data_IF_000802636491
#
_entry.id   IF_000802636491
#
_cell.length_a   1.000
_cell.length_b   1.000
_cell.length_c   1.000
_cell.angle_alpha   90.00
_cell.angle_beta   90.00
_cell.angle_gamma   90.00
#
_symmetry.space_group_name_H-M   'P 1'
#
loop_
_entity.id
_entity.type
_entity.pdbx_description
1 polymer ?
#
# COMPACT_ATOMS: atom_id res chain seq x y z
N UNK A 1 -15.78 -16.41 -23.47
CA UNK A 1 -15.58 -15.09 -23.16
C UNK A 1 -13.62 -15.04 -23.54
N UNK A 2 -13.52 -13.84 -24.09
CA UNK A 2 -11.42 -14.31 -23.96
C UNK A 2 -10.74 -13.76 -22.48
N UNK A 3 -10.14 -14.33 -21.98
CA UNK A 3 -9.31 -14.30 -20.92
C UNK A 3 -8.57 -12.90 -20.96
N UNK A 4 -7.98 -13.04 -22.25
CA UNK A 4 -6.93 -12.40 -22.78
C UNK A 4 -7.88 -10.89 -23.24
N UNK A 5 -7.45 -10.03 -22.45
CA UNK A 5 -7.80 -7.77 -23.27
C UNK A 5 -6.83 -7.95 -23.76
N UNK A 6 -6.66 -7.04 -25.05
CA UNK A 6 -6.46 -6.99 -26.23
C UNK A 6 -6.35 -5.31 -26.41
N UNK A 7 -5.09 -4.33 -25.94
CA UNK A 7 -5.31 -3.33 -26.89
C UNK A 7 -3.89 -2.67 -27.55
N UNK A 8 -4.39 -1.78 -28.32
CA UNK A 8 -3.14 -1.13 -29.32
C UNK A 8 -2.37 0.03 -28.80
N UNK A 9 -1.46 0.10 -28.54
CA UNK A 9 -0.34 1.21 -27.54
C UNK A 9 0.97 1.15 -29.01
N UNK A 10 1.19 2.66 -28.87
CA UNK A 10 2.39 3.33 -29.22
C UNK A 10 3.72 2.87 -28.44
N UNK A 11 4.68 2.20 -29.62
CA UNK A 11 6.07 1.49 -29.17
C UNK A 11 7.13 2.32 -30.17
N UNK A 12 8.22 1.74 -29.80
CA UNK A 12 9.84 2.47 -30.01
C UNK A 12 9.45 2.91 -31.89
N UNK A 13 9.81 4.35 -32.36
CA UNK A 13 9.90 4.80 -33.31
C UNK A 13 8.41 4.64 -33.94
N UNK A 14 7.32 4.69 -32.95
CA UNK A 14 5.92 5.38 -33.39
C UNK A 14 5.03 3.96 -33.71
N UNK A 15 5.80 2.77 -33.59
CA UNK A 15 5.40 1.39 -34.28
C UNK A 15 4.08 0.93 -32.91
N UNK A 16 3.04 1.08 -33.25
CA UNK A 16 1.98 0.20 -33.15
C UNK A 16 2.20 -0.92 -32.54
N UNK A 17 1.75 -1.66 -31.03
CA UNK A 17 1.77 -2.98 -30.77
C UNK A 17 0.34 -3.21 -30.17
N UNK A 18 0.51 -4.52 -29.84
CA UNK A 18 -1.11 -5.08 -29.08
C UNK A 18 -0.17 -5.09 -27.27
N UNK A 19 -0.96 -4.62 -26.75
CA UNK A 19 -0.74 -5.16 -25.59
C UNK A 19 -1.09 -5.62 -24.51
N UNK A 20 -1.09 -7.22 -24.20
CA UNK A 20 -1.91 -8.17 -23.48
C UNK A 20 -2.05 -7.90 -21.95
N UNK A 21 -3.11 -8.14 -21.29
CA UNK A 21 -3.11 -7.80 -19.96
C UNK A 21 -4.72 -9.07 -19.74
N UNK A 22 -4.72 -9.36 -18.43
CA UNK A 22 -6.30 -10.64 -18.15
C UNK A 22 -6.97 -9.81 -17.92
N UNK A 23 -8.15 -10.05 -18.13
CA UNK A 23 -9.26 -9.32 -18.04
C UNK A 23 -10.04 -9.06 -16.57
N UNK A 24 -10.18 -7.87 -16.37
CA UNK A 24 -10.34 -7.26 -14.84
C UNK A 24 -11.82 -6.80 -14.80
N UNK A 25 -12.25 -6.21 -15.94
CA UNK A 25 -13.49 -5.68 -15.69
C UNK A 25 -14.82 -6.64 -16.20
N UNK A 26 -16.09 -6.57 -16.13
CA UNK A 26 -17.38 -6.91 -16.96
C UNK A 26 -17.91 -6.28 -18.55
N UNK A 27 -18.06 -7.44 -19.32
CA UNK A 27 -18.35 -6.57 -20.98
C UNK A 27 -19.22 -5.40 -20.85
N UNK A 28 -20.03 -5.27 -20.09
CA UNK A 28 -21.41 -4.23 -20.01
C UNK A 28 -20.88 -2.74 -20.13
N UNK A 29 -19.21 -2.69 -19.71
CA UNK A 29 -18.94 -1.33 -19.62
C UNK A 29 -17.84 -1.08 -21.05
N UNK A 30 -18.82 -1.85 -21.74
CA UNK A 30 -18.61 -1.09 -23.79
C UNK A 30 -18.78 -0.04 -23.78
N UNK A 31 -17.67 1.11 -23.64
CA UNK A 31 -18.24 2.51 -23.81
C UNK A 31 -17.34 3.33 -23.18
N UNK A 32 -16.99 3.23 -21.66
CA UNK A 32 -16.13 4.38 -20.64
C UNK A 32 -14.98 3.22 -20.05
N UNK A 33 -14.39 2.57 -21.14
CA UNK A 33 -12.68 2.95 -21.48
C UNK A 33 -12.37 4.75 -21.01
N UNK A 34 -13.34 5.24 -20.79
CA UNK A 34 -13.38 6.70 -20.52
C UNK A 34 -12.68 6.69 -19.36
N UNK A 35 -11.74 7.54 -18.45
CA UNK A 35 -11.53 8.00 -17.36
C UNK A 35 -12.30 8.74 -17.02
N UNK A 36 -13.15 8.46 -16.54
CA UNK A 36 -14.95 9.41 -16.00
C UNK A 36 -14.92 8.45 -14.86
N UNK A 37 -14.94 9.10 -13.47
CA UNK A 37 -15.41 9.11 -12.51
C UNK A 37 -14.19 8.21 -11.33
N UNK A 38 -14.06 8.39 -10.48
CA UNK A 38 -12.91 7.54 -9.49
C UNK A 38 -13.28 6.05 -8.53
N UNK A 39 -14.57 5.61 -9.47
CA UNK A 39 -15.11 4.32 -8.68
C UNK A 39 -14.94 3.96 -9.88
N UNK A 40 -14.25 2.67 -9.83
CA UNK A 40 -14.13 1.05 -10.65
C UNK A 40 -15.64 0.53 -11.21
N UNK A 41 -16.01 1.12 -10.86
CA UNK A 41 -17.71 0.33 -11.44
C UNK A 41 -17.64 -0.59 -12.84
N UNK A 42 -17.36 -1.91 -12.53
CA UNK A 42 -17.67 -2.83 -13.76
C UNK A 42 -16.21 -3.52 -13.17
N UNK A 43 -15.40 -4.06 -12.28
CA UNK A 43 -14.21 -5.04 -11.32
C UNK A 43 -14.96 -5.69 -10.94
N UNK A 44 -14.58 -6.92 -11.53
CA UNK A 44 -15.03 -8.74 -10.80
C UNK A 44 -14.69 -8.77 -9.72
N UNK A 45 -14.65 -9.05 -8.37
CA UNK A 45 -13.92 -9.75 -7.00
C UNK A 45 -12.63 -10.05 -7.60
N UNK A 46 -12.25 -11.21 -8.55
CA UNK A 46 -11.31 -11.42 -9.14
C UNK A 46 -10.39 -10.38 -9.62
N UNK A 47 -11.34 -9.70 -10.33
CA UNK A 47 -10.50 -8.70 -11.51
C UNK A 47 -10.29 -7.19 -10.26
N UNK A 48 -10.63 -6.97 -9.19
CA UNK A 48 -9.89 -6.67 -8.06
C UNK A 48 -8.87 -6.70 -7.45
N UNK A 49 -8.90 -8.15 -7.20
CA UNK A 49 -7.35 -9.06 -6.55
C UNK A 49 -6.74 -8.81 -7.68
N UNK A 50 -7.01 -9.36 -9.06
CA UNK A 50 -5.77 -9.19 -9.89
C UNK A 50 -5.33 -7.64 -9.93
N UNK A 51 -5.84 -6.64 -10.21
CA UNK A 51 -5.43 -5.16 -9.94
C UNK A 51 -4.72 -4.62 -9.10
N UNK A 52 -5.58 -4.90 -7.87
CA UNK A 52 -4.53 -4.93 -6.26
C UNK A 52 -3.27 -5.14 -6.13
N UNK A 53 -2.73 -6.94 -6.69
CA UNK A 53 -1.67 -7.86 -7.06
C UNK A 53 -1.05 -6.92 -8.39
N UNK A 54 -1.67 -6.40 -9.42
CA UNK A 54 -1.42 -6.11 -10.42
C UNK A 54 -0.67 -7.18 -11.51
N UNK A 55 -1.20 -8.66 -10.86
CA UNK A 55 -0.85 -10.09 -12.09
C UNK A 55 -1.89 -9.62 -12.82
N UNK A 56 -2.82 -8.53 -13.54
CA UNK A 56 -3.84 -8.12 -14.82
C UNK A 56 -2.36 -8.18 -15.69
N UNK A 57 -1.76 -7.61 -15.04
CA UNK A 57 -0.39 -7.03 -15.92
C UNK A 57 0.77 -7.89 -16.43
N UNK A 58 0.25 -9.61 -16.08
CA UNK A 58 1.70 -10.74 -15.91
C UNK A 58 1.60 -11.09 -17.84
N UNK A 59 0.45 -10.71 -18.80
CA UNK A 59 0.28 -10.75 -19.80
C UNK A 59 1.24 -10.14 -20.81
N UNK A 60 1.83 -8.90 -20.68
CA UNK A 60 3.06 -8.07 -20.92
C UNK A 60 3.87 -8.85 -20.84
N UNK A 61 4.36 -9.76 -20.02
CA UNK A 61 5.37 -10.39 -20.17
C UNK A 61 6.48 -11.14 -21.89
N UNK A 62 5.13 -11.63 -22.39
CA UNK A 62 4.87 -11.71 -24.06
C UNK A 62 5.61 -10.27 -24.76
N UNK A 63 4.86 -9.44 -24.85
CA UNK A 63 5.33 -8.18 -25.31
C UNK A 63 6.54 -7.70 -24.78
N UNK A 64 7.21 -8.30 -23.70
CA UNK A 64 8.76 -7.87 -23.97
C UNK A 64 9.77 -9.10 -24.25
N UNK A 65 9.06 -10.77 -24.04
CA UNK A 65 9.40 -11.55 -24.92
C UNK A 65 9.49 -10.81 -26.61
N UNK A 66 8.58 -10.55 -27.15
CA UNK A 66 8.55 -10.38 -28.42
C UNK A 66 9.00 -9.14 -28.86
N UNK A 67 9.93 -8.29 -27.76
CA UNK A 67 10.72 -7.28 -28.12
C UNK A 67 10.09 -5.85 -28.51
N UNK A 68 8.65 -5.73 -28.30
CA UNK A 68 7.55 -4.82 -28.23
C UNK A 68 8.11 -3.83 -26.84
N UNK A 69 8.26 -4.30 -26.03
CA UNK A 69 8.79 -3.63 -24.38
C UNK A 69 9.80 -4.33 -23.94
N UNK A 70 10.26 -3.95 -22.64
CA UNK A 70 11.04 -3.81 -22.11
C UNK A 70 10.84 -3.90 -20.31
N UNK A 71 11.37 -4.14 -19.42
CA UNK A 71 11.12 -4.33 -18.29
C UNK A 71 10.99 -2.97 -17.46
N UNK A 72 12.03 -1.73 -17.92
CA UNK A 72 12.31 -0.50 -17.40
C UNK A 72 11.61 0.20 -18.78
N UNK A 73 11.38 1.32 -18.68
CA UNK A 73 10.76 2.38 -19.63
C UNK A 73 9.72 2.73 -19.43
N UNK A 74 9.78 3.96 -20.12
CA UNK A 74 8.12 4.92 -20.38
C UNK A 74 6.84 4.13 -20.50
N UNK A 75 5.49 3.91 -19.74
CA UNK A 75 4.69 3.32 -20.16
C UNK A 75 3.83 3.32 -21.20
N UNK A 76 3.22 2.29 -22.09
CA UNK A 76 3.33 2.75 -23.31
C UNK A 76 2.03 3.31 -23.40
N UNK A 77 1.82 4.54 -24.30
CA UNK A 77 -0.11 4.98 -24.16
C UNK A 77 -0.80 4.69 -25.49
N UNK A 78 -1.92 4.77 -25.25
CA UNK A 78 -3.00 4.43 -26.36
C UNK A 78 -2.26 5.68 -27.33
N UNK A 79 -2.52 5.30 -28.67
CA UNK A 79 -2.59 6.53 -30.18
C UNK A 79 -2.94 7.88 -30.25
N UNK A 80 -4.67 7.57 -29.29
CA UNK A 80 -4.83 9.01 -29.15
C UNK A 80 -4.57 10.04 -28.20
N UNK A 81 -3.56 9.36 -27.88
CA UNK A 81 -3.18 10.58 -26.99
C UNK A 81 -1.51 10.98 -26.99
N UNK A 82 -0.21 10.18 -27.90
CA UNK A 82 0.09 10.21 -28.79
C UNK A 82 0.84 11.15 -29.64
N UNK A 83 1.52 12.01 -29.22
CA UNK A 83 2.23 13.20 -30.03
C UNK A 83 4.04 12.87 -30.58
N UNK A 84 3.89 12.92 -31.77
CA UNK A 84 5.39 12.92 -31.64
C UNK A 84 6.19 14.17 -31.25
N UNK A 85 5.75 14.95 -30.74
CA UNK A 85 6.61 16.35 -30.46
C UNK A 85 7.15 15.83 -28.84
N UNK A 86 6.04 15.28 -28.18
CA UNK A 86 5.79 15.26 -26.50
C UNK A 86 6.29 13.96 -26.21
N UNK A 87 6.34 12.42 -27.74
CA UNK A 87 6.45 11.62 -26.93
C UNK A 87 7.89 11.41 -27.93
N UNK A 88 8.90 12.25 -28.45
CA UNK A 88 9.94 11.62 -29.26
C UNK A 88 11.20 11.20 -28.58
N UNK A 89 11.34 10.48 -27.19
CA UNK A 89 11.55 9.82 -26.54
C UNK A 89 11.27 8.67 -26.98
N UNK A 90 10.72 8.19 -27.60
CA UNK A 90 10.01 6.99 -28.06
C UNK A 90 11.06 6.69 -28.90
N UNK A 91 11.34 7.79 -30.22
CA UNK A 91 12.25 7.20 -30.97
C UNK A 91 14.39 6.46 -30.48
N UNK A 92 14.41 6.64 -29.10
CA UNK A 92 15.06 6.16 -28.64
C UNK A 92 14.88 5.02 -28.32
N UNK A 93 14.14 4.73 -27.42
CA UNK A 93 13.86 3.66 -25.57
C UNK A 93 12.05 3.42 -26.14
N UNK A 94 12.37 1.98 -26.00
CA UNK A 94 11.08 1.23 -25.94
C UNK A 94 10.26 1.49 -25.20
N UNK A 95 9.08 1.15 -24.71
CA UNK A 95 8.15 1.53 -23.99
C UNK A 95 8.33 0.21 -22.76
N UNK A 96 8.08 0.47 -21.33
CA UNK A 96 8.34 -0.68 -20.12
C UNK A 96 7.17 -1.04 -19.60
N UNK A 97 7.00 -1.86 -19.05
CA UNK A 97 6.37 -2.72 -18.01
C UNK A 97 6.04 -1.60 -16.76
N UNK A 98 7.42 -1.06 -15.74
CA UNK A 98 7.40 -0.68 -14.95
C UNK A 98 8.28 0.66 -15.48
N UNK A 99 8.03 2.36 -14.40
CA UNK A 99 8.96 2.58 -14.78
C UNK A 99 8.78 3.91 -13.57
N UNK A 100 9.19 4.97 -13.84
CA UNK A 100 8.77 6.35 -13.12
C UNK A 100 7.23 6.98 -12.65
N UNK A 101 6.37 6.61 -13.86
CA UNK A 101 5.23 7.11 -13.91
C UNK A 101 4.35 5.93 -13.54
N UNK A 102 4.46 4.89 -13.49
CA UNK A 102 4.07 3.48 -12.85
C UNK A 102 4.17 3.28 -11.27
N UNK A 103 5.49 3.52 -10.98
CA UNK A 103 5.40 3.59 -9.19
C UNK A 103 4.40 4.85 -8.90
N UNK A 104 5.19 5.61 -9.54
CA UNK A 104 3.90 7.22 -9.18
C UNK A 104 2.60 7.06 -8.55
N UNK A 105 2.05 6.72 -10.12
CA UNK A 105 0.77 6.60 -10.53
C UNK A 105 -0.10 5.60 -10.31
N UNK A 106 0.53 4.32 -8.74
CA UNK A 106 0.24 3.32 -9.01
C UNK A 106 -1.31 3.43 -8.55
N UNK A 107 -1.45 3.81 -7.70
CA UNK A 107 -3.01 4.54 -7.61
C UNK A 107 -3.98 5.64 -8.53
N UNK A 108 -3.61 5.33 -9.56
CA UNK A 108 -3.92 6.92 -10.76
C UNK A 108 -5.27 6.74 -10.37
N UNK A 109 -6.29 5.86 -10.02
CA UNK A 109 -7.79 5.97 -9.79
C UNK A 109 -8.19 7.02 -8.74
N UNK A 110 -7.07 6.71 -7.67
CA UNK A 110 -7.46 7.92 -6.51
C UNK A 110 -6.98 9.01 -7.00
N UNK A 111 -5.67 9.06 -7.00
CA UNK A 111 -5.14 10.45 -7.17
C UNK A 111 -6.09 11.25 -8.78
N UNK A 112 -6.40 10.88 -10.08
CA UNK A 112 -7.88 11.14 -10.86
C UNK A 112 -8.87 11.66 -10.18
N UNK A 113 -9.14 11.13 -8.72
CA UNK A 113 -9.80 11.38 -8.31
C UNK A 113 -10.08 12.70 -7.49
N UNK A 114 -8.66 13.09 -7.32
CA UNK A 114 -8.04 14.70 -6.57
C UNK A 114 -7.96 15.53 -7.72
N UNK A 115 -8.03 15.66 -8.75
CA UNK A 115 -7.65 16.59 -9.34
C UNK A 115 -9.27 17.02 -10.16
N UNK A 116 -9.21 18.36 -9.89
CA UNK A 116 -10.39 19.52 -10.06
C UNK A 116 -9.72 20.26 -11.79
N UNK A 117 -10.14 19.38 -12.48
CA UNK A 117 -10.21 19.88 -13.72
C UNK A 117 -11.08 18.90 -14.63
N UNK A 118 -11.31 20.09 -16.26
CA UNK A 118 -12.63 19.63 -17.08
C UNK A 118 -12.01 18.30 -18.13
N UNK A 119 -10.49 18.16 -18.03
CA UNK A 119 -9.43 17.13 -18.66
C UNK A 119 -8.44 16.36 -18.00
N UNK A 120 -9.02 15.72 -16.78
CA UNK A 120 -7.71 15.32 -15.71
C UNK A 120 -6.58 14.49 -16.12
N UNK A 121 -7.05 13.90 -17.11
CA UNK A 121 -5.73 12.95 -17.82
C UNK A 121 -4.87 13.67 -18.73
N UNK A 122 -5.75 14.84 -19.45
CA UNK A 122 -4.70 15.59 -19.83
C UNK A 122 -3.72 16.03 -19.32
N UNK A 123 -3.88 16.69 -17.51
CA UNK A 123 -2.70 16.66 -16.54
C UNK A 123 -1.41 16.14 -16.02
N UNK A 124 -2.82 14.77 -16.17
CA UNK A 124 -1.70 13.85 -15.97
C UNK A 124 -0.84 13.29 -16.80
N UNK A 125 -0.71 13.18 -17.98
CA UNK A 125 0.10 13.22 -19.36
C UNK A 125 0.88 13.69 -19.56
N UNK A 126 1.07 15.02 -18.66
CA UNK A 126 2.26 15.86 -18.86
C UNK A 126 3.09 15.59 -18.08
N UNK A 127 2.56 15.07 -16.78
CA UNK A 127 3.34 14.34 -15.56
C UNK A 127 4.41 13.26 -16.56
N UNK A 128 3.11 12.13 -16.95
CA UNK A 128 3.79 11.00 -17.15
C UNK A 128 4.94 11.39 -18.24
N UNK A 129 4.93 11.78 -19.51
CA UNK A 129 5.66 12.26 -20.38
C UNK A 129 6.98 13.02 -20.06
N UNK A 130 6.49 14.11 -18.90
CA UNK A 130 8.06 14.35 -18.31
C UNK A 130 8.51 13.36 -17.71
N UNK A 131 8.24 12.67 -16.73
CA UNK A 131 8.87 11.75 -15.79
C UNK A 131 9.33 10.58 -16.94
N UNK A 132 8.87 10.69 -18.13
CA UNK A 132 9.73 9.59 -19.37
C UNK A 132 10.77 10.34 -19.82
N UNK A 133 11.01 11.57 -20.38
CA UNK A 133 11.77 12.46 -20.57
C UNK A 133 12.83 12.23 -19.83
N UNK A 134 12.53 12.44 -18.46
CA UNK A 134 13.37 12.32 -17.20
C UNK A 134 14.31 10.90 -17.00
N UNK A 135 13.44 9.56 -17.26
CA UNK A 135 13.97 8.24 -17.64
C UNK A 135 14.97 8.32 -18.54
N UNK A 136 15.05 8.98 -19.84
CA UNK A 136 15.46 8.93 -20.45
C UNK A 136 17.00 9.92 -20.65
N UNK A 137 17.07 10.52 -19.72
CA UNK A 137 18.10 11.68 -19.52
C UNK A 137 19.25 10.89 -18.43
N UNK A 138 18.77 9.73 -17.48
CA UNK A 138 18.76 9.08 -16.41
C UNK A 138 19.44 7.86 -16.63
N UNK A 139 18.78 6.83 -17.93
CA UNK A 139 18.75 5.84 -18.49
C UNK A 139 20.24 5.30 -18.41
N UNK A 140 20.18 3.66 -17.36
CA UNK A 140 21.61 3.17 -17.11
C UNK A 140 21.26 1.71 -16.14
N UNK A 141 22.44 1.05 -16.22
CA UNK A 141 22.29 0.03 -15.69
C UNK A 141 21.92 -0.06 -14.41
N UNK A 142 22.35 0.94 -13.28
CA UNK A 142 22.00 1.24 -11.80
C UNK A 142 20.72 1.74 -11.26
N UNK A 143 20.46 2.77 -13.07
CA UNK A 143 18.87 3.45 -12.47
C UNK A 143 18.00 2.30 -12.78
N UNK A 144 18.17 1.22 -13.53
CA UNK A 144 16.59 0.33 -13.77
C UNK A 144 16.78 -0.47 -12.66
N UNK A 145 17.94 -0.96 -12.48
CA UNK A 145 18.12 -1.66 -11.09
C UNK A 145 17.08 -1.07 -9.32
N UNK A 146 17.50 0.33 -9.62
CA UNK A 146 16.64 0.51 -8.38
C UNK A 146 15.46 1.14 -9.16
N UNK A 147 14.93 1.24 -10.10
CA UNK A 147 13.75 1.27 -10.47
C UNK A 147 12.83 -0.02 -10.12
N UNK A 148 13.51 -1.25 -10.71
CA UNK A 148 13.40 -2.53 -10.37
C UNK A 148 12.95 -2.81 -8.83
N UNK A 149 13.87 -2.37 -7.90
CA UNK A 149 13.60 -2.24 -6.43
C UNK A 149 12.99 -1.90 -6.28
N UNK A 150 12.64 -0.37 -6.63
CA UNK A 150 11.78 0.29 -6.28
C UNK A 150 10.15 -0.32 -6.57
N UNK A 151 10.13 -0.92 -7.63
CA UNK A 151 8.64 -1.67 -7.94
C UNK A 151 8.14 -2.72 -6.94
N UNK A 152 9.37 -3.36 -7.08
CA UNK A 152 9.47 -4.31 -5.84
C UNK A 152 8.87 -4.39 -4.80
N UNK A 153 9.49 -3.16 -3.86
CA UNK A 153 9.22 -2.67 -2.78
C UNK A 153 7.42 -1.81 -2.79
N UNK A 154 7.31 -1.18 -3.75
CA UNK A 154 6.41 -0.74 -3.87
C UNK A 154 4.74 -1.65 -4.27
N UNK A 155 5.40 -2.66 -4.56
CA UNK A 155 3.67 -4.14 -4.36
C UNK A 155 3.56 -4.15 -2.76
N UNK A 156 4.44 -3.93 -2.09
CA UNK A 156 4.40 -4.55 -0.54
C UNK A 156 4.23 -3.51 0.36
N UNK A 157 4.47 -1.88 -0.73
CA UNK A 157 3.72 -0.75 0.06
C UNK A 157 2.33 -0.57 0.48
N UNK A 158 1.49 0.14 1.68
CA UNK A 158 0.17 0.38 1.77
C UNK A 158 -0.24 1.51 0.99
N UNK A 159 -1.21 1.70 0.72
CA UNK A 159 -1.12 2.83 -0.86
C UNK A 159 -1.33 4.43 0.07
N UNK A 160 -1.66 4.34 1.58
CA UNK A 160 -1.17 5.73 1.88
C UNK A 160 -0.18 6.41 2.56
N UNK A 161 1.22 5.22 2.60
CA UNK A 161 1.97 5.50 3.17
C UNK A 161 3.32 5.16 1.53
N UNK A 162 3.13 4.77 1.16
CA UNK A 162 3.39 4.43 -0.20
C UNK A 162 4.45 5.86 -0.97
N UNK A 163 3.15 6.24 -1.15
CA UNK A 163 3.11 7.81 -1.85
C UNK A 163 4.50 8.35 -1.65
N UNK A 164 4.77 9.16 -0.20
CA UNK A 164 6.17 9.92 0.16
C UNK A 164 7.06 9.37 0.38
N UNK A 165 6.87 7.71 0.85
CA UNK A 165 8.27 7.33 0.68
C UNK A 165 8.37 6.90 -0.80
N UNK A 166 8.16 6.68 -1.34
CA UNK A 166 8.21 6.58 -3.06
C UNK A 166 8.75 7.74 -3.57
N UNK A 167 8.16 8.97 -3.29
CA UNK A 167 8.58 10.26 -4.06
C UNK A 167 9.82 10.40 -3.27
N UNK A 168 10.43 10.09 -2.00
CA UNK A 168 12.03 9.98 -1.45
C UNK A 168 12.77 9.36 -1.82
N UNK A 169 12.11 7.89 -2.04
CA UNK A 169 13.40 6.72 -2.74
C UNK A 169 13.22 7.16 -4.59
N UNK A 170 12.62 7.88 -4.64
CA UNK A 170 13.07 7.60 -6.72
C UNK A 170 13.78 9.11 -6.84
N UNK A 171 13.95 10.21 -5.62
CA UNK A 171 15.27 11.31 -5.30
C UNK A 171 14.82 12.08 -6.72
N UNK A 172 13.73 12.53 -7.26
CA UNK A 172 13.35 13.05 -8.20
C UNK A 172 13.67 14.78 -7.91
N UNK A 173 15.63 14.70 -8.63
CA UNK A 173 15.36 16.38 -8.27
C UNK A 173 15.28 16.95 -9.80
N UNK A 174 14.36 18.00 -9.48
CA UNK A 174 14.39 19.39 -10.69
C UNK A 174 15.57 19.65 -10.90
N UNK A 175 16.06 19.60 -12.23
CA UNK A 175 17.15 20.59 -12.82
C UNK A 175 16.62 21.76 -13.66
N UNK A 176 17.62 22.44 -13.95
CA UNK A 176 17.25 23.63 -15.06
C UNK A 176 16.65 23.59 -16.29
N UNK A 177 16.85 21.93 -16.63
CA UNK A 177 15.98 21.40 -18.06
C UNK A 177 14.37 20.65 -17.99
N UNK A 178 14.41 20.60 -16.54
CA UNK A 178 13.30 19.77 -16.22
C UNK A 178 12.48 20.17 -15.18
N UNK A 179 11.55 20.74 -14.85
CA UNK A 179 10.77 21.37 -13.53
C UNK A 179 9.64 20.55 -13.46
N UNK A 180 9.95 19.54 -12.86
CA UNK A 180 8.59 18.89 -12.11
C UNK A 180 7.47 19.30 -11.11
N UNK A 181 8.01 19.72 -10.34
CA UNK A 181 7.66 21.28 -9.26
C UNK A 181 6.40 21.74 -9.94
N UNK A 182 6.74 22.19 -11.10
CA UNK A 182 6.26 23.41 -12.05
C UNK A 182 5.13 22.91 -13.23
N UNK A 183 5.76 21.57 -13.24
CA UNK A 183 4.54 20.97 -14.30
C UNK A 183 3.27 20.15 -12.87
N UNK A 184 3.80 19.53 -11.69
CA UNK A 184 2.67 19.14 -10.62
C UNK A 184 1.65 20.73 -10.62
N UNK A 185 2.70 21.71 -9.77
CA UNK A 185 1.98 22.87 -9.95
C UNK A 185 0.62 23.85 -10.66
N UNK A 186 1.04 23.19 -11.78
CA UNK A 186 -0.06 23.54 -13.08
C UNK A 186 -1.46 22.82 -13.11
N UNK A 187 -1.37 21.74 -11.96
CA UNK A 187 -2.44 20.79 -12.21
C UNK A 187 -3.26 21.19 -10.99
N UNK A 188 -4.35 21.28 -10.77
CA UNK A 188 -5.40 21.99 -9.67
C UNK A 188 -5.64 20.60 -8.88
N UNK A 189 -5.54 20.84 -7.93
CA UNK A 189 -5.94 19.52 -7.14
C UNK A 189 -7.52 20.17 -6.10
N UNK A 190 -8.71 19.43 -5.94
CA UNK A 190 -9.58 19.11 -5.28
C UNK A 190 -9.08 19.84 -3.98
N UNK A 191 -9.76 20.73 -3.06
CA UNK A 191 -8.92 20.72 -1.77
C UNK A 191 -9.91 19.98 -1.15
N UNK A 192 -9.66 18.47 -1.29
CA UNK A 192 -9.98 17.23 -0.03
C UNK A 192 -10.56 17.52 1.38
N UNK A 193 -12.08 18.24 1.40
CA UNK A 193 -12.24 18.68 2.85
C UNK A 193 -11.93 17.37 3.11
N UNK A 194 -11.44 16.75 4.94
CA UNK A 194 -11.31 15.49 5.23
C UNK A 194 -12.84 15.25 5.66
N UNK A 195 -13.97 14.68 5.02
CA UNK A 195 -15.03 13.91 5.55
C UNK A 195 -15.13 12.61 5.12
N UNK A 196 -13.97 11.89 5.45
CA UNK A 196 -13.74 10.60 6.06
C UNK A 196 -13.51 9.81 7.11
N UNK A 197 -13.34 10.75 7.99
CA UNK A 197 -12.81 10.34 9.12
C UNK A 197 -13.83 10.03 10.44
N UNK A 198 -14.90 10.56 10.39
CA UNK A 198 -15.80 10.22 11.55
C UNK A 198 -16.84 9.16 11.48
N UNK A 199 -17.18 8.71 10.34
CA UNK A 199 -17.64 7.07 10.08
C UNK A 199 -17.55 5.60 10.35
N UNK A 200 -16.35 5.30 9.85
CA UNK A 200 -15.74 4.18 9.65
C UNK A 200 -15.05 3.65 11.39
N UNK A 201 -15.22 4.77 12.13
CA UNK A 201 -14.13 5.03 13.63
C UNK A 201 -15.32 4.86 14.74
N UNK A 202 -16.31 4.94 15.15
CA UNK A 202 -16.79 4.42 16.20
C UNK A 202 -17.26 2.86 15.94
N UNK A 203 -17.46 2.31 15.20
CA UNK A 203 -18.34 1.00 15.30
C UNK A 203 -16.84 -0.14 15.36
N UNK A 204 -15.83 0.02 14.68
CA UNK A 204 -14.74 -0.62 14.71
C UNK A 204 -14.04 -0.79 16.35
N UNK A 205 -14.15 0.07 16.86
CA UNK A 205 -13.03 0.52 17.88
C UNK A 205 -13.71 -0.52 19.14
N UNK A 206 -14.95 -0.77 19.15
CA UNK A 206 -15.61 -1.94 19.74
C UNK A 206 -15.45 -3.16 19.85
N UNK A 207 -15.05 -3.40 18.42
CA UNK A 207 -14.88 -5.16 18.06
C UNK A 207 -13.18 -5.15 18.12
N UNK A 208 -12.36 -4.05 18.05
CA UNK A 208 -11.08 -4.30 18.47
C UNK A 208 -10.34 -4.09 20.17
N UNK A 209 -11.83 -3.57 20.61
CA UNK A 209 -11.45 -3.73 22.09
C UNK A 209 -11.24 -4.97 22.47
N UNK A 210 -12.78 -5.67 22.03
CA UNK A 210 -13.21 -7.22 22.22
C UNK A 210 -11.95 -8.02 21.71
N UNK A 211 -11.26 -7.66 20.39
CA UNK A 211 -9.92 -8.49 19.95
C UNK A 211 -8.68 -8.36 20.76
N UNK A 212 -8.75 -6.94 21.26
CA UNK A 212 -7.52 -6.71 22.53
C UNK A 212 -7.50 -7.45 23.97
N UNK A 213 -8.68 -7.85 23.80
CA UNK A 213 -9.01 -8.20 25.57
C UNK A 213 -8.81 -9.64 25.38
N UNK A 214 -9.20 -10.11 24.48
CA UNK A 214 -8.91 -11.55 24.21
C UNK A 214 -7.54 -12.14 23.25
N UNK A 215 -6.86 -11.45 23.02
CA UNK A 215 -5.30 -11.36 22.42
C UNK A 215 -4.71 -11.45 23.65
N UNK A 216 -4.55 -10.84 24.85
CA UNK A 216 -4.67 -10.72 26.79
C UNK A 216 -4.44 -11.83 26.82
N UNK A 217 -5.91 -12.02 27.03
CA UNK A 217 -6.20 -13.49 27.74
C UNK A 217 -5.30 -14.69 27.46
N UNK A 218 -5.29 -14.92 26.21
CA UNK A 218 -5.60 -15.95 25.10
C UNK A 218 -3.38 -16.25 25.28
N UNK A 219 -2.94 -14.38 25.01
CA UNK A 219 -1.44 -14.81 25.39
C UNK A 219 -1.06 -15.32 26.56
N UNK A 220 -1.76 -14.94 27.82
CA UNK A 220 -1.09 -15.62 29.24
C UNK A 220 -1.21 -16.66 29.10
N UNK A 221 -2.83 -17.44 29.02
CA UNK A 221 -3.19 -19.02 29.00
C UNK A 221 -1.98 -19.46 28.01
N UNK A 222 -1.43 -18.90 26.97
CA UNK A 222 -0.61 -19.67 26.16
C UNK A 222 0.88 -19.40 26.40
N UNK A 223 1.53 -18.99 27.56
CA UNK A 223 2.41 -18.16 28.01
C UNK A 223 2.72 -19.17 29.12
N UNK A 224 1.33 -19.72 30.12
CA UNK A 224 1.32 -20.45 31.25
C UNK A 224 1.41 -21.67 30.64
N UNK A 225 0.52 -22.62 29.19
CA UNK A 225 1.13 -23.49 28.92
C UNK A 225 2.25 -23.82 27.99
N UNK A 226 3.08 -22.65 27.54
CA UNK A 226 4.68 -22.54 26.86
C UNK A 226 5.16 -23.24 28.05
N UNK A 227 5.02 -22.63 29.32
CA UNK A 227 6.20 -22.48 30.78
C UNK A 227 6.32 -23.88 31.69
N UNK A 228 4.78 -24.30 31.44
CA UNK A 228 4.85 -25.64 32.00
C UNK A 228 5.04 -26.93 31.09
N UNK A 229 5.37 -27.04 30.00
CA UNK A 229 5.77 -27.79 28.91
C UNK A 229 4.57 -28.35 28.74
N UNK A 230 3.25 -27.58 28.26
CA UNK A 230 2.12 -27.49 27.56
C UNK A 230 1.21 -28.50 29.03
N UNK A 231 1.86 -28.55 29.96
CA UNK A 231 1.08 -29.03 31.03
C UNK A 231 0.54 -27.86 31.96
N UNK A 232 -1.10 -28.64 32.22
CA UNK A 232 -2.50 -27.23 32.77
C UNK A 232 -1.20 -26.58 34.22
N UNK A 233 -1.17 -25.62 34.31
CA UNK A 233 -0.75 -25.19 35.86
C UNK A 233 -1.54 -25.25 36.96
N UNK A 234 -0.98 -25.29 37.56
CA UNK A 234 -1.67 -25.29 39.24
C UNK A 234 -2.40 -23.92 39.22
N UNK A 235 -2.09 -22.93 38.95
CA UNK A 235 -2.50 -21.74 39.43
C UNK A 235 -3.76 -21.28 38.79
N UNK A 236 -3.88 -21.87 37.26
CA UNK A 236 -5.38 -21.66 36.92
C UNK A 236 -6.71 -22.36 38.07
N UNK A 237 -6.44 -23.03 38.36
CA UNK A 237 -7.56 -23.44 39.65
C UNK A 237 -7.19 -22.84 40.73
N UNK A 238 -6.55 -22.09 41.31
CA UNK A 238 -6.51 -21.14 42.15
C UNK A 238 -7.68 -20.00 42.12
N UNK A 239 -8.11 -19.71 43.05
CA UNK A 239 -9.25 -18.36 43.31
C UNK A 239 -9.17 -17.34 43.13
N UNK A 240 -7.72 -17.17 42.99
CA UNK A 240 -6.61 -15.67 42.72
C UNK A 240 -6.53 -15.28 41.20
N UNK A 241 -7.18 -16.28 40.39
CA UNK A 241 -6.46 -16.50 39.19
C UNK A 241 -7.15 -15.31 38.60
N UNK A 242 -8.45 -15.05 38.56
CA UNK A 242 -9.87 -14.10 38.08
C UNK A 242 -9.37 -12.70 38.65
N UNK A 243 -9.01 -12.74 39.64
CA UNK A 243 -8.35 -10.95 39.95
C UNK A 243 -7.24 -10.53 39.40
N UNK A 244 -5.64 -11.78 39.29
CA UNK A 244 -4.96 -11.54 38.52
C UNK A 244 -4.94 -11.19 36.76
N UNK A 245 -5.97 -11.97 36.52
CA UNK A 245 -6.44 -11.83 34.91
C UNK A 245 -7.10 -10.25 34.76
N UNK A 246 -8.21 -10.19 35.96
CA UNK A 246 -8.60 -8.94 35.43
C UNK A 246 -7.96 -7.65 35.57
N UNK A 247 -6.50 -7.79 36.64
CA UNK A 247 -5.73 -6.83 36.44
C UNK A 247 -4.56 -6.74 35.42
N UNK A 248 -4.21 -8.06 34.79
CA UNK A 248 -3.45 -7.97 33.66
C UNK A 248 -4.70 -7.25 32.60
N UNK A 249 -5.66 -7.70 32.61
CA UNK A 249 -6.64 -6.89 31.88
C UNK A 249 -6.85 -5.62 31.28
N UNK A 250 -6.77 -5.43 32.94
CA UNK A 250 -6.89 -3.63 33.46
C UNK A 250 -5.49 -3.19 32.64
N UNK A 251 -4.57 -3.42 33.14
CA UNK A 251 -3.48 -2.41 32.83
C UNK A 251 -3.22 -2.67 31.47
N UNK A 252 -3.03 -4.07 30.96
CA UNK A 252 -2.85 -3.95 29.66
C UNK A 252 -3.85 -2.98 28.63
N UNK A 253 -4.80 -3.21 29.00
CA UNK A 253 -6.04 -2.43 27.93
C UNK A 253 -5.98 -0.49 28.42
N UNK A 254 -5.25 0.08 29.68
CA UNK A 254 -4.98 1.01 29.99
C UNK A 254 -3.71 1.55 29.01
N UNK A 255 -2.73 0.65 29.16
CA UNK A 255 -1.75 0.96 27.75
C UNK A 255 -2.08 1.00 26.70
N UNK A 256 -2.60 -0.17 26.01
CA UNK A 256 -3.43 -0.29 24.95
C UNK A 256 -3.87 1.39 24.10
N UNK A 257 -4.83 1.92 25.53
CA UNK A 257 -5.77 2.73 25.28
C UNK A 257 -4.79 4.41 24.99
N UNK A 258 -3.75 4.18 25.91
CA UNK A 258 -2.73 5.28 26.38
C UNK A 258 -1.89 5.91 24.72
N UNK A 259 -1.33 4.53 24.28
CA UNK A 259 -0.62 4.35 22.88
C UNK A 259 -1.77 4.56 21.80
N UNK A 260 -3.14 4.21 22.08
CA UNK A 260 -4.01 4.43 20.78
C UNK A 260 -4.25 3.49 19.49
N UNK A 261 -3.67 2.48 20.17
CA UNK A 261 -3.68 1.06 19.68
C UNK A 261 -5.08 0.54 18.83
N UNK A 262 -6.50 0.84 19.66
CA UNK A 262 -7.65 0.84 19.17
C UNK A 262 -8.38 1.60 17.98
N UNK A 263 -7.08 2.27 17.52
CA UNK A 263 -7.53 2.85 16.14
C UNK A 263 -7.12 2.49 14.57
N UNK A 264 -5.85 1.44 15.02
CA UNK A 264 -5.79 0.97 13.65
C UNK A 264 -5.92 -0.95 13.91
N UNK A 265 -6.19 -1.91 13.53
CA UNK A 265 -6.31 -3.26 13.28
C UNK A 265 -6.15 -3.59 11.60
N UNK A 266 -6.03 -2.74 10.62
CA UNK A 266 -6.00 -2.67 9.55
C UNK A 266 -4.94 -2.17 8.56
N UNK A 267 -3.92 -1.82 9.16
CA UNK A 267 -2.98 -1.54 9.16
C UNK A 267 -1.38 -2.02 10.07
N UNK A 268 -1.03 -2.96 10.56
CA UNK A 268 -0.16 -3.63 10.28
C UNK A 268 0.78 -3.20 9.82
N UNK A 269 1.47 -1.98 9.21
CA UNK A 269 2.32 -1.84 8.07
C UNK A 269 3.32 -0.19 7.99
N UNK A 270 3.34 0.05 8.89
CA UNK A 270 3.94 1.31 9.35
C UNK A 270 5.46 0.64 10.72
N UNK A 271 6.27 1.12 10.60
CA UNK A 271 7.06 0.97 11.30
C UNK A 271 7.05 1.48 12.69
N UNK A 272 6.44 2.89 12.42
CA UNK A 272 5.90 3.61 13.30
C UNK A 272 4.78 2.81 14.49
N UNK A 273 3.66 2.43 13.68
CA UNK A 273 2.55 1.30 14.53
C UNK A 273 3.46 0.23 15.15
N UNK A 274 4.53 -0.41 14.53
CA UNK A 274 4.99 -1.60 15.67
C UNK A 274 5.88 -1.06 16.22
N UNK A 275 6.76 -0.02 16.60
CA UNK A 275 7.12 0.65 17.56
C UNK A 275 6.32 0.95 19.06
N UNK A 276 5.01 1.71 18.74
CA UNK A 276 4.24 1.90 19.78
C UNK A 276 3.37 0.57 19.89
N UNK A 277 3.32 -0.28 18.82
CA UNK A 277 3.11 -1.74 19.51
C UNK A 277 3.85 -2.59 20.99
N UNK A 278 5.03 -2.50 20.49
CA UNK A 278 6.55 -2.42 21.21
C UNK A 278 6.34 -2.15 22.34
N UNK A 279 6.34 -0.65 22.74
CA UNK A 279 5.77 0.18 23.78
C UNK A 279 4.82 0.09 24.33
N UNK A 280 3.61 -0.43 24.10
CA UNK A 280 2.27 -0.80 24.34
C UNK A 280 2.42 -1.55 25.23
N UNK A 281 3.47 -2.91 24.65
CA UNK A 281 3.68 -3.98 25.67
C UNK A 281 4.04 -4.14 26.57
N UNK A 282 5.54 -3.61 26.37
CA UNK A 282 6.56 -3.72 27.53
C UNK A 282 6.33 -2.67 28.54
N UNK A 283 5.44 -1.49 28.17
CA UNK A 283 5.25 -0.19 29.08
C UNK A 283 4.33 -1.16 30.23
N UNK A 284 3.26 -2.06 29.43
CA UNK A 284 1.94 -2.86 30.00
C UNK A 284 2.33 -3.93 31.05
N UNK A 285 3.55 -4.73 30.49
CA UNK A 285 4.40 -5.54 31.13
C UNK A 285 5.02 -5.20 32.49
N UNK A 286 5.35 -4.00 32.33
CA UNK A 286 6.66 -3.88 33.44
C UNK A 286 5.55 -3.00 34.63
N UNK A 287 4.33 -2.44 34.17
CA UNK A 287 3.29 -2.11 35.26
C UNK A 287 2.65 -3.55 36.09
N UNK A 288 2.13 -4.36 35.30
CA UNK A 288 1.94 -5.55 35.77
C UNK A 288 3.22 -6.30 36.82
N UNK A 289 3.92 -6.38 36.10
CA UNK A 289 5.20 -6.63 37.33
C UNK A 289 5.43 -6.08 38.38
N UNK A 290 5.26 -5.01 38.03
CA UNK A 290 5.58 -3.92 39.45
C UNK A 290 4.03 -4.09 40.12
N UNK A 291 2.92 -4.11 40.10
CA UNK A 291 1.69 -3.75 40.71
C UNK A 291 1.98 -5.09 41.27
N UNK A 292 1.47 -6.89 40.85
CA UNK A 292 1.58 -7.72 41.11
C UNK A 292 2.51 -7.88 42.16
N UNK A 293 4.05 -7.91 41.75
CA UNK A 293 5.48 -7.52 42.34
C UNK A 293 5.22 -6.83 43.89
N UNK A 294 4.12 -5.88 43.82
CA UNK A 294 4.41 -4.84 44.97
C UNK A 294 3.24 -5.40 46.19
N UNK A 295 1.82 -5.72 45.91
CA UNK A 295 0.60 -6.83 46.43
C UNK A 295 0.47 -7.74 46.78
N UNK A 296 1.51 -8.38 46.00
CA UNK A 296 1.33 -9.94 46.01
C UNK A 296 2.62 -10.58 46.64
N UNK A 297 3.56 -10.01 45.90
CA UNK A 297 4.74 -10.97 45.67
C UNK A 297 4.70 -11.68 44.75
N UNK A 298 6.03 -12.43 43.99
CA UNK A 298 5.80 -13.99 42.69
C UNK A 298 5.53 -14.98 43.09
N UNK A 299 5.02 -15.52 44.38
CA UNK A 299 5.12 -16.30 45.11
C UNK A 299 4.63 -17.85 44.26
N UNK A 300 3.71 -17.42 43.77
CA UNK A 300 3.42 -18.68 42.73
C UNK A 300 2.92 -18.54 41.45
N UNK A 301 3.57 -17.22 40.59
CA UNK A 301 3.40 -17.12 39.24
C UNK A 301 4.71 -16.55 38.66
N UNK A 302 5.08 -17.50 37.75
CA UNK A 302 6.74 -17.05 37.26
C UNK A 302 6.40 -15.43 36.52
N UNK A 303 7.67 -14.48 36.74
CA UNK A 303 7.81 -13.14 35.95
C UNK A 303 7.65 -13.53 34.36
N UNK A 304 7.97 -14.84 33.96
CA UNK A 304 8.64 -14.77 32.41
C UNK A 304 6.90 -14.70 31.50
N UNK A 305 5.56 -15.19 32.39
CA UNK A 305 4.56 -15.43 31.94
C UNK A 305 3.63 -13.41 31.21
N UNK A 306 4.68 -12.80 31.57
CA UNK A 306 4.25 -11.18 32.04
C UNK A 306 4.64 -10.48 30.88
#
# INVERSE_FOLDING_TARGET
RPIIYRQRRVGKNFKEFIIYKFRSMRNEDKGNSGFSTGRVSGATKWGNFLRKTKLDELPQLVNIIKGDMRFIGPRPEVPEYVSEEAFSFLRVIKPGLSGYSSILFRNESEIFSMIDSKEPYSDILKIKVGLAKYYVQKKGFFQDLKLVLITIISLFLPKRMGHYLLMKLLKIQDNKKFRINEIISTVKIKNIAYRRREKESSSNSKILLYADVIAILSGFIIAGFLRHDLTVPAFIFSNDIFLVLGSIVFIKFLSFKYFKMYLGMWRYTSVMDLVNIIKANIVGSLIVIAVIGYFRGFQDIPRSIF
#
